data_IF_449298737864
#
_entry.id   IF_449298737864
#
_cell.length_a   1.000
_cell.length_b   1.000
_cell.length_c   1.000
_cell.angle_alpha   90.00
_cell.angle_beta   90.00
_cell.angle_gamma   90.00
#
_symmetry.space_group_name_H-M   'P 1'
#
loop_
_entity.id
_entity.type
_entity.pdbx_description
1 polymer ?
#
# COMPACT_ATOMS: atom_id res chain seq x y z
N UNK A 1 7.94 3.11 -58.14
CA UNK A 1 7.85 2.21 -57.59
C UNK A 1 8.75 2.14 -56.51
N UNK A 2 10.02 2.19 -57.05
CA UNK A 2 11.20 2.13 -56.39
C UNK A 2 11.26 3.58 -55.40
N UNK A 3 10.80 4.58 -56.22
CA UNK A 3 11.00 6.06 -55.06
C UNK A 3 10.20 6.24 -54.25
N UNK A 4 8.63 5.62 -54.37
CA UNK A 4 7.84 5.74 -53.51
C UNK A 4 7.98 4.65 -52.32
N UNK A 5 8.77 3.71 -52.58
CA UNK A 5 9.00 2.39 -51.04
C UNK A 5 10.39 2.61 -50.29
N UNK A 6 11.10 3.56 -51.04
CA UNK A 6 12.06 4.63 -50.63
C UNK A 6 11.27 5.47 -50.38
N UNK A 7 10.63 6.26 -49.74
CA UNK A 7 9.97 7.12 -49.25
C UNK A 7 9.39 6.78 -48.49
N UNK A 8 8.49 5.76 -48.42
CA UNK A 8 7.83 5.05 -46.93
C UNK A 8 9.57 4.65 -46.55
N UNK A 9 10.00 4.09 -46.91
CA UNK A 9 10.86 3.53 -46.01
C UNK A 9 11.88 4.56 -45.16
N UNK A 10 12.24 5.74 -45.88
CA UNK A 10 12.88 6.88 -45.22
C UNK A 10 11.72 7.55 -44.08
N UNK A 11 10.28 7.38 -44.49
CA UNK A 11 9.58 8.09 -43.52
C UNK A 11 9.42 6.95 -42.06
N UNK A 12 9.25 5.41 -42.44
CA UNK A 12 9.39 4.58 -41.13
C UNK A 12 10.46 4.83 -40.23
N UNK A 13 11.70 4.85 -40.86
CA UNK A 13 13.02 5.24 -40.35
C UNK A 13 13.09 6.04 -39.52
N UNK A 14 12.47 7.17 -40.21
CA UNK A 14 12.72 8.67 -39.17
C UNK A 14 11.46 8.76 -37.85
N UNK A 15 10.28 7.87 -38.14
CA UNK A 15 9.57 7.57 -37.32
C UNK A 15 10.31 6.83 -35.91
N UNK A 16 10.80 5.46 -36.48
CA UNK A 16 11.87 4.36 -35.50
C UNK A 16 13.00 5.41 -34.52
N UNK A 17 13.93 6.27 -35.65
CA UNK A 17 14.78 7.04 -34.88
C UNK A 17 14.40 8.09 -34.26
N UNK A 18 12.47 9.06 -33.97
CA UNK A 18 12.33 9.23 -33.52
C UNK A 18 11.71 9.28 -32.00
N UNK A 19 11.40 7.71 -32.33
CA UNK A 19 10.79 6.76 -31.00
C UNK A 19 11.75 6.55 -30.44
N UNK A 20 13.46 6.24 -30.91
CA UNK A 20 14.34 6.00 -30.14
C UNK A 20 14.95 6.87 -29.74
N UNK A 21 15.15 8.47 -30.08
CA UNK A 21 15.13 9.76 -29.36
C UNK A 21 13.81 9.64 -28.14
N UNK A 22 13.17 9.25 -28.32
CA UNK A 22 11.86 9.58 -27.04
C UNK A 22 12.39 8.79 -26.10
N UNK A 23 12.62 7.11 -26.16
CA UNK A 23 13.26 6.18 -25.14
C UNK A 23 14.04 6.45 -24.94
N UNK A 24 15.30 7.10 -25.43
CA UNK A 24 16.56 7.62 -25.32
C UNK A 24 16.02 8.54 -24.20
N UNK A 25 15.85 9.91 -24.07
CA UNK A 25 15.19 10.69 -23.48
C UNK A 25 14.41 10.54 -21.96
N UNK A 26 13.31 9.37 -22.61
CA UNK A 26 12.72 8.58 -21.26
C UNK A 26 13.91 8.48 -20.31
N UNK A 27 15.32 7.56 -20.96
CA UNK A 27 16.00 6.76 -20.03
C UNK A 27 16.90 8.01 -19.18
N UNK A 28 16.89 9.56 -19.79
CA UNK A 28 17.57 10.11 -18.93
C UNK A 28 16.67 11.09 -18.41
N UNK A 29 15.41 10.72 -17.95
CA UNK A 29 14.63 11.40 -17.03
C UNK A 29 14.78 10.38 -16.06
N UNK A 30 15.02 9.10 -15.63
CA UNK A 30 15.77 7.99 -14.47
C UNK A 30 14.16 7.43 -14.69
N UNK A 31 12.99 7.34 -15.30
CA UNK A 31 11.93 6.30 -15.49
C UNK A 31 12.40 5.24 -15.04
N UNK A 32 11.89 4.42 -14.16
CA UNK A 32 12.78 2.76 -14.09
C UNK A 32 12.92 2.29 -15.32
N UNK A 33 13.26 1.09 -15.70
CA UNK A 33 13.33 0.21 -16.81
C UNK A 33 12.25 -0.56 -16.60
N UNK A 34 11.04 -1.08 -15.97
CA UNK A 34 10.21 -1.68 -15.97
C UNK A 34 9.14 -0.40 -17.05
N UNK A 35 8.94 0.23 -17.28
CA UNK A 35 8.40 1.16 -18.24
C UNK A 35 9.05 0.81 -19.73
N UNK A 36 10.00 0.74 -20.16
CA UNK A 36 10.88 0.43 -21.53
C UNK A 36 10.59 -0.78 -21.46
N UNK A 37 10.25 -1.46 -20.32
CA UNK A 37 9.65 -3.21 -20.79
C UNK A 37 8.59 -3.20 -21.28
N UNK A 38 7.62 -2.25 -20.70
CA UNK A 38 6.27 -2.44 -21.90
C UNK A 38 6.70 -1.85 -22.92
N UNK A 39 7.06 -0.92 -23.40
CA UNK A 39 7.50 -0.33 -24.65
C UNK A 39 7.85 -1.85 -26.13
N UNK A 40 9.11 -2.52 -25.24
CA UNK A 40 9.57 -3.50 -26.36
C UNK A 40 8.32 -4.43 -26.52
N UNK A 41 8.11 -4.79 -25.28
CA UNK A 41 6.37 -5.72 -25.43
C UNK A 41 5.59 -4.99 -25.90
N UNK A 42 5.22 -3.98 -26.44
CA UNK A 42 4.36 -3.09 -27.49
C UNK A 42 4.54 -3.34 -28.76
N UNK A 43 5.75 -3.40 -29.36
CA UNK A 43 6.68 -3.53 -30.27
C UNK A 43 5.92 -4.99 -30.60
N UNK A 44 6.39 -5.79 -29.67
CA UNK A 44 5.81 -7.05 -29.89
C UNK A 44 4.23 -7.60 -30.20
N UNK A 45 3.44 -6.68 -29.63
CA UNK A 45 2.39 -6.72 -29.77
C UNK A 45 1.51 -6.31 -31.32
N UNK A 46 2.63 -5.07 -31.54
CA UNK A 46 2.27 -4.26 -33.15
C UNK A 46 2.55 -5.10 -34.13
N UNK A 47 3.54 -5.83 -33.62
CA UNK A 47 3.97 -7.28 -34.36
C UNK A 47 2.91 -8.34 -34.75
N UNK A 48 2.08 -8.96 -33.26
CA UNK A 48 1.29 -9.62 -33.23
C UNK A 48 0.05 -9.24 -33.76
N UNK A 49 -0.27 -8.43 -33.95
CA UNK A 49 -1.21 -8.18 -34.59
C UNK A 49 -0.92 -7.75 -36.42
N UNK A 50 0.20 -7.53 -36.44
CA UNK A 50 0.73 -8.27 -37.78
C UNK A 50 0.64 -9.28 -38.19
N UNK A 51 1.00 -10.31 -37.37
CA UNK A 51 0.35 -11.92 -37.35
C UNK A 51 -1.07 -12.20 -37.72
N UNK A 52 -1.91 -11.17 -37.26
CA UNK A 52 -3.46 -11.47 -37.40
C UNK A 52 -3.98 -11.49 -38.35
N UNK A 53 -3.16 -10.21 -39.44
CA UNK A 53 -3.82 -9.82 -40.84
C UNK A 53 -2.88 -10.23 -41.99
N UNK A 54 -2.36 -10.93 -41.97
CA UNK A 54 -1.25 -12.37 -43.28
C UNK A 54 -2.07 -13.17 -43.48
N UNK A 55 -3.74 -13.68 -43.32
CA UNK A 55 -4.48 -15.12 -43.55
C UNK A 55 -5.67 -14.83 -44.62
N UNK A 56 -5.88 -12.97 -44.50
CA UNK A 56 -7.73 -13.07 -44.79
C UNK A 56 -7.48 -11.51 -45.74
N UNK A 57 -8.16 -11.58 -46.76
CA UNK A 57 -7.95 -11.09 -47.59
C UNK A 57 -8.99 -9.75 -46.68
N UNK A 58 -7.91 -8.75 -46.73
CA UNK A 58 -8.57 -7.28 -46.20
C UNK A 58 -9.47 -6.43 -47.02
N UNK A 59 -10.48 -6.75 -46.64
CA UNK A 59 -11.67 -5.83 -48.13
C UNK A 59 -12.22 -4.74 -47.20
N UNK A 60 -12.78 -4.31 -48.38
CA UNK A 60 -13.08 -2.43 -47.74
C UNK A 60 -14.07 -2.55 -46.71
N UNK A 61 -14.83 -3.48 -46.21
CA UNK A 61 -15.59 -3.24 -45.04
C UNK A 61 -14.66 -3.28 -43.81
N UNK A 62 -14.21 -4.42 -43.92
CA UNK A 62 -13.18 -4.21 -42.83
C UNK A 62 -11.82 -3.40 -42.71
N UNK A 63 -11.77 -2.51 -43.48
CA UNK A 63 -10.99 -1.16 -43.73
C UNK A 63 -11.92 -0.01 -42.76
N UNK A 64 -13.30 -0.31 -43.39
CA UNK A 64 -14.32 1.00 -42.95
C UNK A 64 -14.36 0.24 -41.39
N UNK A 65 -15.08 -0.94 -40.72
CA UNK A 65 -14.87 -1.32 -39.46
C UNK A 65 -13.81 -0.75 -38.65
N UNK A 66 -12.39 -1.04 -39.13
CA UNK A 66 -10.90 -0.89 -38.51
C UNK A 66 -10.84 0.67 -37.93
N UNK A 67 -11.31 2.00 -38.81
CA UNK A 67 -11.51 3.28 -39.00
C UNK A 67 -12.41 3.79 -37.79
N UNK A 68 -13.90 3.00 -38.03
CA UNK A 68 -14.84 3.60 -37.34
C UNK A 68 -14.13 2.91 -35.91
N UNK A 69 -13.68 2.06 -35.25
CA UNK A 69 -13.15 1.97 -34.32
C UNK A 69 -12.06 2.88 -33.82
N UNK A 70 -11.09 3.17 -34.54
CA UNK A 70 -10.02 4.08 -34.21
C UNK A 70 -10.74 5.78 -34.42
N UNK A 71 -11.78 5.90 -34.99
CA UNK A 71 -12.21 7.33 -34.94
C UNK A 71 -12.87 7.12 -33.36
N UNK A 72 -13.65 5.72 -32.93
CA UNK A 72 -14.73 5.83 -31.62
C UNK A 72 -13.09 6.10 -30.68
N UNK A 73 -12.53 5.01 -30.84
CA UNK A 73 -11.15 4.94 -29.53
C UNK A 73 -10.68 6.97 -29.42
N UNK A 74 -10.42 7.05 -30.51
CA UNK A 74 -10.16 8.69 -30.66
C UNK A 74 -10.71 9.44 -30.03
N UNK A 75 -12.18 9.69 -29.99
CA UNK A 75 -13.16 10.21 -28.87
C UNK A 75 -13.36 10.09 -28.00
N UNK A 76 -13.17 8.62 -27.17
CA UNK A 76 -12.58 8.17 -26.00
C UNK A 76 -11.53 9.03 -25.49
N UNK A 77 -10.49 9.04 -26.00
CA UNK A 77 -8.79 9.18 -25.67
C UNK A 77 -9.38 10.96 -25.43
N UNK A 78 -10.19 11.55 -26.17
CA UNK A 78 -10.23 13.18 -26.25
C UNK A 78 -11.27 13.55 -24.84
N UNK A 79 -12.33 12.76 -24.38
CA UNK A 79 -13.12 12.32 -23.52
C UNK A 79 -12.27 11.96 -22.86
N UNK A 80 -11.64 11.55 -22.09
CA UNK A 80 -10.94 10.88 -21.10
C UNK A 80 -9.90 12.17 -20.26
N UNK A 81 -9.61 13.17 -21.89
CA UNK A 81 -8.37 14.46 -21.52
C UNK A 81 -9.06 14.96 -21.17
N UNK A 82 -10.85 15.94 -21.27
CA UNK A 82 -11.31 16.38 -20.73
C UNK A 82 -11.87 16.17 -19.52
N UNK A 83 -12.10 14.55 -18.84
CA UNK A 83 -11.84 14.08 -17.46
C UNK A 83 -11.02 14.29 -16.67
N UNK A 84 -9.87 14.40 -17.63
CA UNK A 84 -8.51 14.58 -16.37
C UNK A 84 -8.41 15.91 -16.20
N UNK A 85 -8.90 17.12 -16.87
CA UNK A 85 -9.32 18.51 -17.00
C UNK A 85 -10.27 18.56 -15.95
N UNK A 86 -11.62 18.18 -15.87
CA UNK A 86 -12.29 18.41 -15.17
C UNK A 86 -11.78 17.81 -13.07
N UNK A 87 -11.13 16.67 -13.45
CA UNK A 87 -11.26 16.50 -12.26
C UNK A 87 -9.92 17.11 -11.18
N UNK A 88 -9.05 17.58 -12.23
CA UNK A 88 -8.08 18.75 -11.60
C UNK A 88 -8.75 19.82 -11.14
N UNK A 89 -9.30 20.46 -12.01
CA UNK A 89 -10.74 21.98 -11.33
C UNK A 89 -11.16 21.80 -10.13
N UNK A 90 -11.92 20.31 -10.18
CA UNK A 90 -12.34 19.14 -9.21
C UNK A 90 -11.26 19.34 -7.96
N UNK A 91 -10.36 18.82 -8.17
CA UNK A 91 -9.39 18.74 -6.50
C UNK A 91 -9.33 20.35 -6.31
N UNK A 92 -8.62 21.00 -7.75
CA UNK A 92 -8.12 22.40 -7.23
C UNK A 92 -9.07 23.49 -6.29
N UNK A 93 -10.56 22.86 -7.06
CA UNK A 93 -11.06 23.63 -6.01
C UNK A 93 -12.02 23.07 -4.68
N UNK A 94 -11.40 21.80 -4.91
CA UNK A 94 -11.94 21.23 -3.27
C UNK A 94 -10.85 21.47 -2.33
N UNK A 95 -9.30 21.77 -2.77
CA UNK A 95 -8.58 22.11 -2.62
C UNK A 95 -8.55 24.00 -1.45
N UNK A 96 -9.38 24.31 -1.75
CA UNK A 96 -9.70 25.51 -1.00
C UNK A 96 -10.18 25.20 0.40
N UNK A 97 -10.61 24.08 0.87
CA UNK A 97 -11.06 23.73 2.26
C UNK A 97 -10.78 22.08 3.10
N UNK A 98 -9.78 22.46 3.81
CA UNK A 98 -9.26 21.57 4.81
C UNK A 98 -9.39 20.09 4.87
N UNK A 99 -9.69 19.42 4.05
CA UNK A 99 -9.66 18.09 4.37
C UNK A 99 -9.22 17.20 3.91
N UNK A 100 -7.95 17.51 2.50
CA UNK A 100 -7.10 16.40 2.06
C UNK A 100 -5.58 16.69 2.55
N UNK A 101 -5.29 17.86 3.43
CA UNK A 101 -4.34 17.65 3.36
C UNK A 101 -2.77 18.18 2.56
N UNK A 102 -1.92 18.67 2.58
CA UNK A 102 -1.06 18.88 1.44
C UNK A 102 -0.37 17.42 1.01
N UNK A 103 -0.43 16.36 1.57
CA UNK A 103 0.11 15.25 1.46
C UNK A 103 -1.22 14.57 0.06
N UNK A 104 -2.32 14.32 0.97
CA UNK A 104 -3.38 13.72 0.23
C UNK A 104 -3.46 14.84 -1.75
N UNK A 105 -3.41 15.80 -1.74
CA UNK A 105 -3.22 16.91 -2.53
C UNK A 105 -1.72 16.12 -3.67
N UNK A 106 -1.05 15.99 -3.24
CA UNK A 106 0.26 15.80 -3.71
C UNK A 106 0.08 14.86 -4.75
N UNK A 107 -0.27 13.42 -3.46
CA UNK A 107 -0.80 11.90 -4.38
C UNK A 107 -1.68 12.38 -5.35
N UNK A 108 -2.72 13.00 -5.60
CA UNK A 108 -3.84 13.36 -6.60
C UNK A 108 -3.42 13.70 -7.73
N UNK A 109 -2.49 14.95 -7.47
CA UNK A 109 -1.74 15.25 -8.96
C UNK A 109 -1.11 14.08 -9.30
N UNK A 110 -0.30 13.58 -8.50
CA UNK A 110 0.65 12.54 -9.25
C UNK A 110 -0.32 11.10 -9.62
N UNK A 111 -0.99 10.91 -9.42
CA UNK A 111 -2.12 10.23 -9.90
C UNK A 111 -2.52 10.39 -11.38
N UNK A 112 -2.84 11.78 -11.63
CA UNK A 112 -3.38 12.39 -12.75
C UNK A 112 -2.10 12.94 -13.74
N UNK A 113 -0.94 13.08 -13.32
CA UNK A 113 -0.35 13.01 -14.13
C UNK A 113 0.76 11.58 -15.06
N UNK A 114 0.47 10.80 -14.09
CA UNK A 114 0.61 9.37 -14.60
C UNK A 114 -0.42 9.17 -15.11
N UNK A 115 -1.85 9.21 -15.45
CA UNK A 115 -2.83 9.32 -16.46
C UNK A 115 -2.60 9.99 -17.40
N UNK A 116 -2.62 11.15 -17.40
CA UNK A 116 -2.41 12.16 -18.21
C UNK A 116 -1.54 11.86 -19.63
N UNK A 117 0.12 10.86 -18.64
CA UNK A 117 1.03 10.62 -19.51
C UNK A 117 0.72 9.17 -20.40
N UNK A 118 0.19 8.82 -19.39
CA UNK A 118 -0.82 7.26 -19.99
C UNK A 118 -1.24 7.88 -21.42
N UNK A 119 -2.11 8.85 -21.38
CA UNK A 119 -3.41 9.06 -22.57
C UNK A 119 -2.90 9.85 -23.38
N UNK A 120 -1.40 10.36 -23.41
CA UNK A 120 -0.25 10.75 -24.44
C UNK A 120 0.44 9.65 -25.24
N UNK A 121 0.79 8.80 -24.81
CA UNK A 121 1.49 8.03 -25.27
C UNK A 121 -0.18 6.83 -25.86
N UNK A 122 -1.13 6.82 -25.52
CA UNK A 122 -1.72 6.06 -26.02
C UNK A 122 -2.20 6.83 -27.05
N UNK A 123 -2.60 8.09 -27.33
CA UNK A 123 -2.80 9.20 -28.46
C UNK A 123 -2.18 9.01 -29.41
N UNK A 124 0.00 8.81 -29.15
CA UNK A 124 0.57 8.54 -30.20
C UNK A 124 0.76 7.22 -30.67
N UNK A 125 0.31 5.99 -30.07
CA UNK A 125 -0.11 4.70 -30.75
C UNK A 125 -1.31 4.69 -31.20
N UNK A 126 -2.25 5.38 -31.24
CA UNK A 126 -3.09 5.70 -32.21
C UNK A 126 -3.10 6.52 -33.58
N UNK A 127 -2.06 7.84 -33.41
CA UNK A 127 -1.89 8.10 -34.71
C UNK A 127 -0.87 7.29 -35.53
N UNK A 128 0.19 6.25 -34.40
CA UNK A 128 1.10 5.32 -35.43
C UNK A 128 0.38 4.18 -36.31
N UNK A 129 -0.58 3.64 -35.18
CA UNK A 129 -1.45 3.00 -36.09
C UNK A 129 -2.58 2.90 -37.57
N UNK A 130 -3.32 4.10 -37.32
CA UNK A 130 -3.98 5.15 -38.26
C UNK A 130 -3.09 5.22 -39.39
N UNK A 131 -2.34 5.95 -39.37
CA UNK A 131 -1.23 5.95 -40.47
C UNK A 131 -0.72 4.67 -40.85
N UNK A 132 -0.48 3.44 -40.27
CA UNK A 132 0.19 2.22 -40.59
C UNK A 132 -1.25 1.89 -41.50
N UNK A 133 -2.47 1.75 -41.21
CA UNK A 133 -3.45 1.41 -41.72
C UNK A 133 -3.98 2.22 -42.98
N UNK A 134 -3.67 3.28 -43.15
CA UNK A 134 -3.76 4.17 -44.14
C UNK A 134 -2.66 3.91 -45.15
N UNK A 135 -1.71 3.52 -45.18
CA UNK A 135 -0.21 3.64 -45.63
C UNK A 135 -0.43 2.27 -46.39
N UNK A 136 -0.60 0.91 -45.73
CA UNK A 136 -1.21 -0.23 -45.99
C UNK A 136 -2.44 -0.56 -47.22
N UNK A 137 -3.13 0.55 -46.93
CA UNK A 137 -4.50 0.63 -47.58
C UNK A 137 -3.97 1.12 -49.06
N UNK A 138 -3.60 2.43 -49.16
CA UNK A 138 -3.00 2.98 -49.57
C UNK A 138 -1.98 1.89 -50.94
N UNK A 139 -1.55 1.50 -50.29
CA UNK A 139 -0.32 0.08 -51.02
C UNK A 139 -1.56 -1.11 -51.90
N UNK A 140 -2.50 -1.30 -51.26
CA UNK A 140 -3.35 -2.02 -51.29
C UNK A 140 -4.55 -1.34 -52.79
N UNK A 141 -4.53 0.01 -52.81
CA UNK A 141 -4.98 0.23 -53.56
C UNK A 141 -4.21 0.65 -54.96
N UNK A 142 -3.04 0.52 -54.64
CA UNK A 142 -2.14 0.40 -55.97
C UNK A 142 -1.46 -0.09 -56.69
N UNK A 143 -1.46 -1.37 -55.90
CA UNK A 143 -0.89 -2.84 -56.32
C UNK A 143 -1.86 -4.14 -56.59
N UNK A 144 -3.11 -3.68 -55.61
CA UNK A 144 -3.82 -5.49 -55.75
C UNK A 144 -5.27 -5.42 -56.45
N UNK A 145 -5.85 -5.00 -57.28
CA UNK A 145 -7.03 -4.32 -57.59
C UNK A 145 -8.31 -5.07 -56.39
N UNK A 146 -7.68 -4.67 -55.40
CA UNK A 146 -8.55 -5.40 -54.27
C UNK A 146 -9.51 -4.58 -53.32
N UNK A 147 -8.94 -3.48 -53.98
CA UNK A 147 -9.72 -1.82 -53.47
C UNK A 147 -9.32 -0.64 -54.42
N UNK A 148 -10.21 -0.33 -54.95
CA UNK A 148 -10.51 0.51 -56.32
C UNK A 148 -9.82 1.70 -55.55
N UNK A 149 -8.99 2.55 -56.37
CA UNK A 149 -8.82 4.05 -55.76
C UNK A 149 -9.55 4.89 -55.69
N UNK A 150 -10.35 4.99 -56.43
CA UNK A 150 -11.67 5.95 -56.21
C UNK A 150 -12.59 5.35 -54.75
N UNK A 151 -13.14 4.32 -54.48
CA UNK A 151 -13.46 3.88 -53.14
C UNK A 151 -12.67 4.71 -51.67
N UNK A 152 -11.14 4.57 -52.11
CA UNK A 152 -10.53 4.89 -51.21
C UNK A 152 -10.01 6.72 -50.73
N UNK A 153 -10.53 7.54 -52.37
CA UNK A 153 -10.71 8.65 -52.63
C UNK A 153 -11.64 9.00 -51.59
N UNK A 154 -12.72 8.79 -51.81
CA UNK A 154 -14.32 8.90 -51.29
C UNK A 154 -14.31 8.30 -49.93
N UNK A 155 -13.81 7.17 -49.15
CA UNK A 155 -13.81 7.29 -48.08
C UNK A 155 -12.73 8.39 -47.16
N UNK A 156 -11.73 8.82 -47.91
CA UNK A 156 -11.43 9.91 -47.06
C UNK A 156 -11.81 11.38 -47.50
N UNK A 157 -12.66 11.24 -48.60
CA UNK A 157 -13.82 12.34 -48.62
C UNK A 157 -14.56 12.28 -47.43
N UNK A 158 -15.25 11.18 -46.83
CA UNK A 158 -16.29 10.63 -46.42
C UNK A 158 -16.62 11.62 -44.89
N UNK A 159 -17.46 11.95 -44.71
CA UNK A 159 -18.23 13.04 -43.70
C UNK A 159 -17.01 14.14 -43.78
N UNK A 160 -16.81 14.55 -44.94
CA UNK A 160 -15.97 16.04 -45.01
C UNK A 160 -14.90 16.06 -44.87
N UNK A 161 -14.32 14.63 -44.64
CA UNK A 161 -12.40 14.58 -44.85
C UNK A 161 -12.70 13.82 -43.48
N UNK A 162 -12.98 14.14 -42.29
CA UNK A 162 -13.14 13.12 -40.59
C UNK A 162 -12.09 12.04 -40.77
N UNK A 163 -11.50 11.39 -42.40
CA UNK A 163 -10.85 10.16 -42.26
C UNK A 163 -9.65 10.89 -42.84
N UNK A 164 -9.25 12.02 -43.19
CA UNK A 164 -8.21 12.49 -43.98
C UNK A 164 -6.79 12.13 -42.74
N UNK A 165 -5.76 11.78 -43.04
CA UNK A 165 -4.71 11.96 -42.42
C UNK A 165 -4.02 13.07 -41.83
N UNK A 166 -4.20 14.00 -42.62
CA UNK A 166 -4.34 15.48 -42.41
C UNK A 166 -5.08 15.92 -41.10
N UNK A 167 -6.04 15.54 -40.90
CA UNK A 167 -7.06 15.90 -40.13
C UNK A 167 -7.34 15.16 -38.42
N UNK A 168 -6.75 13.91 -39.02
CA UNK A 168 -6.63 12.73 -37.80
C UNK A 168 -5.32 13.32 -37.19
N UNK A 169 -3.98 13.93 -37.78
CA UNK A 169 -2.67 14.38 -37.23
C UNK A 169 -3.22 15.26 -36.43
N UNK A 170 -4.03 16.64 -37.31
CA UNK A 170 -4.35 18.01 -36.58
C UNK A 170 -4.87 17.51 -35.32
N UNK A 171 -5.82 16.62 -35.07
CA UNK A 171 -6.66 16.13 -34.00
C UNK A 171 -5.88 16.13 -32.79
N UNK A 172 -5.07 14.97 -33.29
CA UNK A 172 -4.17 14.03 -32.53
C UNK A 172 -3.11 15.53 -31.88
N UNK A 173 -2.54 16.00 -32.51
CA UNK A 173 -2.02 16.98 -32.38
C UNK A 173 -2.45 18.10 -31.44
N UNK A 174 -3.86 18.53 -31.75
CA UNK A 174 -4.94 19.23 -31.22
C UNK A 174 -4.77 18.83 -29.88
N UNK A 175 -5.18 17.31 -29.58
CA UNK A 175 -5.68 17.21 -28.14
C UNK A 175 -3.97 16.84 -27.48
N UNK A 176 -2.78 16.07 -27.90
CA UNK A 176 -1.27 16.63 -27.63
C UNK A 176 -1.39 17.85 -26.59
N UNK A 177 -1.34 18.68 -27.61
CA UNK A 177 -1.47 20.13 -27.10
C UNK A 177 -2.13 20.88 -26.00
N UNK A 178 -3.51 20.32 -26.05
CA UNK A 178 -3.92 20.10 -24.78
C UNK A 178 -3.81 19.37 -23.44
N UNK A 179 -3.34 18.33 -23.80
CA UNK A 179 -2.78 17.69 -22.47
C UNK A 179 -1.47 17.98 -22.20
N UNK A 180 -0.83 18.58 -23.08
CA UNK A 180 0.44 18.78 -22.27
C UNK A 180 0.17 20.15 -21.60
N UNK A 181 -0.81 21.32 -21.84
CA UNK A 181 -1.07 22.59 -21.08
C UNK A 181 -1.75 21.77 -19.61
N UNK A 182 -2.62 20.56 -19.62
CA UNK A 182 -2.93 20.03 -18.37
C UNK A 182 -1.42 19.58 -17.62
N UNK A 183 -0.78 18.87 -18.14
CA UNK A 183 0.35 18.23 -17.63
C UNK A 183 1.09 19.51 -17.03
N UNK A 184 1.14 20.70 -17.67
CA UNK A 184 2.07 22.14 -17.48
C UNK A 184 1.45 22.99 -15.81
N UNK A 185 -0.26 22.63 -15.99
CA UNK A 185 -0.42 23.07 -14.53
C UNK A 185 -0.74 21.97 -13.41
N UNK A 186 -0.91 20.84 -13.96
CA UNK A 186 -1.03 19.74 -13.10
C UNK A 186 0.09 20.12 -12.22
N UNK A 187 1.58 19.98 -12.86
CA UNK A 187 2.82 20.10 -12.58
C UNK A 187 3.20 21.11 -11.49
N UNK A 188 2.84 22.54 -11.98
CA UNK A 188 3.00 23.38 -11.04
C UNK A 188 1.97 23.15 -9.55
N UNK A 189 1.13 22.87 -9.99
CA UNK A 189 0.35 22.65 -8.57
C UNK A 189 0.79 21.99 -8.14
N UNK A 190 1.43 20.46 -8.03
CA UNK A 190 1.99 19.81 -7.57
C UNK A 190 3.41 20.33 -6.74
N UNK A 191 4.48 20.64 -7.72
CA UNK A 191 5.38 21.57 -6.90
C UNK A 191 5.06 22.44 -5.93
N UNK A 192 4.05 22.82 -5.95
CA UNK A 192 3.21 23.54 -4.51
C UNK A 192 2.66 23.32 -3.68
N UNK A 193 2.30 21.96 -3.75
CA UNK A 193 2.21 20.94 -3.02
C UNK A 193 2.82 20.31 -1.98
N UNK A 194 3.61 19.64 -3.14
CA UNK A 194 5.32 19.26 -1.96
C UNK A 194 5.85 20.19 -1.66
N UNK A 195 6.06 21.53 -1.83
CA UNK A 195 6.09 22.19 -1.34
C UNK A 195 5.87 22.95 0.03
N UNK A 196 4.42 22.72 0.25
CA UNK A 196 3.94 22.94 1.56
C UNK A 196 3.62 21.95 2.40
N UNK A 197 3.70 20.84 1.55
CA UNK A 197 4.00 19.68 2.22
C UNK A 197 5.19 19.23 3.49
N UNK A 198 6.43 20.01 2.50
CA UNK A 198 7.79 19.93 3.28
C UNK A 198 7.77 21.17 4.21
N UNK A 199 7.26 22.34 4.17
CA UNK A 199 7.67 23.38 5.14
C UNK A 199 6.61 22.56 5.75
N UNK A 200 5.43 21.71 5.90
CA UNK A 200 4.56 21.17 7.63
C UNK A 200 5.29 20.15 8.17
N UNK A 201 6.13 19.33 7.28
CA UNK A 201 7.02 18.71 7.92
C UNK A 201 7.95 19.22 8.57
N UNK A 202 8.68 20.46 8.20
CA UNK A 202 10.17 21.09 9.05
C UNK A 202 9.18 21.60 10.25
N UNK A 203 8.27 22.20 10.19
CA UNK A 203 7.15 23.29 11.45
C UNK A 203 7.18 22.16 12.46
N UNK A 204 6.49 20.76 12.20
CA UNK A 204 6.19 19.31 12.37
C UNK A 204 7.77 18.91 13.20
N UNK A 205 8.79 19.05 12.92
CA UNK A 205 9.75 18.50 13.46
C UNK A 205 10.61 19.68 14.49
N UNK A 206 10.61 21.04 13.78
CA UNK A 206 10.58 21.93 15.12
C UNK A 206 9.41 21.64 16.46
N UNK A 207 8.37 21.44 16.17
CA UNK A 207 7.58 21.60 17.17
C UNK A 207 8.20 20.17 18.19
N UNK A 208 8.41 19.23 17.33
CA UNK A 208 8.87 18.09 17.95
C UNK A 208 10.22 17.72 19.26
N UNK A 209 11.06 18.50 18.23
CA UNK A 209 12.08 19.20 19.06
C UNK A 209 11.56 20.15 20.07
N UNK A 210 11.28 21.12 20.02
CA UNK A 210 10.68 21.80 21.37
C UNK A 210 10.08 21.54 22.28
N UNK A 211 9.30 20.80 21.74
CA UNK A 211 8.48 19.46 23.00
C UNK A 211 9.38 18.52 23.77
N UNK A 212 10.44 17.54 22.97
CA UNK A 212 11.76 17.11 23.74
C UNK A 212 12.87 18.15 24.67
N UNK A 213 12.82 18.85 23.76
CA UNK A 213 13.95 20.00 24.80
C UNK A 213 12.87 20.69 25.99
N UNK A 214 12.08 20.44 25.72
CA UNK A 214 11.14 21.03 27.47
C UNK A 214 10.84 19.73 28.51
N UNK A 215 10.35 18.84 27.04
CA UNK A 215 10.61 17.29 28.48
C UNK A 215 11.88 17.03 29.42
N UNK A 216 13.06 17.24 28.66
CA UNK A 216 14.27 17.41 28.71
C UNK A 216 14.51 18.18 30.01
N UNK A 217 14.47 19.61 29.87
CA UNK A 217 14.47 20.79 30.46
C UNK A 217 13.38 20.60 32.29
N UNK A 218 12.19 20.17 32.05
CA UNK A 218 11.50 19.68 32.64
C UNK A 218 11.85 18.47 33.64
N UNK A 219 12.69 17.65 33.52
CA UNK A 219 13.06 16.61 33.52
C UNK A 219 14.16 16.63 34.84
N UNK A 220 15.12 17.78 34.15
CA UNK A 220 16.44 18.33 34.88
C UNK A 220 15.79 19.20 36.07
N UNK A 221 14.48 20.05 36.03
CA UNK A 221 14.30 20.85 37.21
C UNK A 221 14.11 19.48 38.01
N UNK A 222 13.06 18.93 37.58
CA UNK A 222 12.95 17.82 38.62
C UNK A 222 13.94 16.80 39.74
N UNK A 223 14.63 16.90 38.89
CA UNK A 223 16.28 15.73 38.95
C UNK A 223 17.19 17.37 40.33
N UNK A 224 17.05 18.46 40.19
CA UNK A 224 17.63 19.54 40.66
C UNK A 224 16.71 19.31 42.33
N UNK A 225 15.36 19.26 41.68
CA UNK A 225 14.33 19.51 42.78
C UNK A 225 14.78 18.28 44.28
N UNK A 226 14.53 17.06 43.34
CA UNK A 226 15.13 15.53 43.85
C UNK A 226 16.73 15.81 44.77
N UNK A 227 17.13 16.35 43.86
CA UNK A 227 18.79 16.71 44.53
C UNK A 227 18.43 17.28 45.71
N UNK A 228 18.17 18.85 45.75
CA UNK A 228 18.00 19.52 47.19
C UNK A 228 17.16 18.28 48.27
N UNK A 229 16.34 17.66 47.81
CA UNK A 229 15.25 17.20 48.79
C UNK A 229 16.64 16.15 49.43
N UNK A 230 17.14 15.03 48.59
CA UNK A 230 17.94 13.95 49.26
C UNK A 230 19.23 14.71 50.17
N UNK A 231 19.44 16.07 49.45
CA UNK A 231 20.86 16.96 50.54
C UNK A 231 20.03 17.21 51.93
N UNK A 232 18.71 17.97 52.22
CA UNK A 232 17.76 17.94 53.26
C UNK A 232 17.66 16.89 53.74
N UNK A 233 17.45 15.44 53.13
CA UNK A 233 17.22 14.49 54.08
C UNK A 233 19.10 14.17 55.05
N UNK A 234 19.59 14.49 54.04
CA UNK A 234 21.14 14.15 54.56
C UNK A 234 21.50 14.78 55.77
N UNK A 235 21.60 16.24 55.51
CA UNK A 235 21.40 17.23 56.64
C UNK A 235 20.85 16.50 58.20
N UNK A 236 19.68 16.39 57.56
CA UNK A 236 19.07 15.61 59.18
C UNK A 236 19.36 14.09 59.95
N UNK A 237 20.06 13.32 58.84
CA UNK A 237 20.62 12.58 59.38
C UNK A 237 21.88 12.43 59.93
N UNK A 238 22.42 13.60 59.44
CA UNK A 238 23.71 13.96 60.13
C UNK A 238 23.69 14.25 61.59
N UNK A 239 22.39 15.13 61.53
CA UNK A 239 21.90 16.14 62.92
C UNK A 239 21.24 14.77 64.32
N UNK A 240 20.54 13.95 63.50
CA UNK A 240 20.51 12.53 64.17
C UNK A 240 21.38 11.80 64.38
N UNK A 241 22.36 11.60 63.92
CA UNK A 241 23.78 10.78 64.24
C UNK A 241 24.23 11.23 65.63
N UNK A 242 24.58 12.92 65.34
CA UNK A 242 25.33 13.93 66.20
C UNK A 242 24.10 13.42 67.75
N UNK A 243 23.16 13.58 67.69
CA UNK A 243 22.00 13.78 68.84
C UNK A 243 22.17 12.40 69.31
N UNK A 244 22.41 11.04 68.72
CA UNK A 244 22.79 9.90 69.06
C UNK A 244 24.28 9.38 69.85
N UNK A 245 25.36 10.53 69.35
CA UNK A 245 26.65 10.02 69.63
C UNK A 245 26.47 11.26 71.19
N UNK A 246 25.60 12.41 71.16
CA UNK A 246 25.95 12.95 72.37
C UNK A 246 24.84 12.22 73.45
N UNK A 247 23.84 11.18 73.26
CA UNK A 247 23.23 10.81 74.18
C UNK A 247 24.18 9.29 74.65
N UNK A 248 25.12 8.90 73.73
CA UNK A 248 25.92 7.97 73.82
C UNK A 248 27.08 8.37 74.56
N UNK A 249 27.36 9.22 74.96
CA UNK A 249 28.19 9.89 75.70
C UNK A 249 27.69 10.46 76.97
N UNK A 250 26.87 10.93 77.52
CA UNK A 250 25.62 10.98 78.23
C UNK A 250 25.60 9.58 79.25
N UNK A 251 25.57 8.73 78.34
CA UNK A 251 24.99 7.16 79.13
C UNK A 251 26.53 6.39 79.45
N UNK A 252 27.35 6.94 78.80
CA UNK A 252 29.12 6.45 79.63
C UNK A 252 29.42 6.83 80.88
N UNK A 253 29.17 8.31 80.69
CA UNK A 253 29.67 9.48 82.06
C UNK A 253 28.54 9.01 83.52
N UNK A 254 27.23 8.40 83.31
CA UNK A 254 27.11 8.02 83.95
C UNK A 254 26.48 6.81 84.95
N UNK A 255 27.70 6.16 84.67
CA UNK A 255 27.75 5.00 85.10
C UNK A 255 28.55 4.61 86.64
N UNK A 256 27.78 4.79 87.72
CA UNK A 256 27.87 4.47 89.04
C UNK A 256 26.80 3.90 89.95
N UNK A 257 27.50 2.70 90.39
CA UNK A 257 27.07 1.25 90.51
C UNK A 257 25.21 0.93 91.57
N UNK A 258 25.04 0.10 90.81
CA UNK A 258 24.20 -1.39 91.24
C UNK A 258 23.11 -0.84 92.14
N UNK A 259 22.05 -0.89 91.80
CA UNK A 259 20.69 -1.53 92.38
C UNK A 259 20.56 -2.94 91.98
N UNK A 260 20.25 -3.69 92.59
CA UNK A 260 19.58 -4.97 92.79
C UNK A 260 18.27 -4.88 93.12
N UNK A 261 17.33 -5.05 92.66
CA UNK A 261 15.66 -5.34 92.74
C UNK A 261 15.36 -6.75 92.32
N UNK A 262 15.71 -7.05 93.23
CA UNK A 262 14.86 -8.44 93.48
C UNK A 262 13.01 -8.43 93.05
N UNK A 263 12.77 -8.82 92.13
CA UNK A 263 11.37 -8.75 92.22
C UNK A 263 10.73 -9.82 91.57
N UNK A 264 9.42 -10.69 92.08
CA UNK A 264 8.92 -12.38 91.75
C UNK A 264 8.11 -12.15 90.77
N UNK A 265 7.85 -12.69 90.03
CA UNK A 265 6.73 -13.50 89.60
C UNK A 265 5.59 -12.69 89.31
N UNK A 266 4.70 -13.14 88.03
CA UNK A 266 3.39 -13.43 87.82
C UNK A 266 4.02 -13.19 85.95
N UNK A 267 3.89 -14.25 85.08
CA UNK A 267 2.55 -15.24 84.71
C UNK A 267 1.69 -14.62 84.31
N UNK A 268 1.36 -14.15 83.35
CA UNK A 268 0.43 -14.08 82.10
C UNK A 268 0.83 -14.56 80.90
N UNK A 269 0.49 -15.65 80.82
CA UNK A 269 0.66 -16.72 79.62
C UNK A 269 -0.46 -15.82 78.67
N UNK A 270 -0.14 -15.12 77.47
CA UNK A 270 -0.60 -14.77 76.05
C UNK A 270 0.24 -14.80 75.26
N UNK A 271 -0.19 -16.32 74.43
CA UNK A 271 0.25 -16.60 73.24
C UNK A 271 0.33 -15.42 72.45
N UNK A 272 1.58 -15.11 72.03
CA UNK A 272 2.19 -14.52 70.57
C UNK A 272 3.17 -15.86 69.66
N UNK A 273 2.32 -16.14 69.08
CA UNK A 273 2.74 -17.17 68.13
C UNK A 273 4.07 -16.31 67.58
N UNK A 274 5.82 -16.30 67.69
CA UNK A 274 6.77 -16.01 67.29
C UNK A 274 6.59 -17.39 66.08
N UNK A 275 6.22 -16.37 64.89
CA UNK A 275 6.41 -17.21 63.86
C UNK A 275 8.00 -16.96 62.89
N UNK A 276 9.38 -17.83 63.36
CA UNK A 276 9.93 -17.25 63.08
C UNK A 276 10.24 -17.58 62.09
N UNK A 277 9.97 -16.66 60.69
CA UNK A 277 10.60 -16.97 59.62
C UNK A 277 11.88 -17.22 59.22
N UNK A 278 12.28 -18.61 58.82
CA UNK A 278 13.08 -18.93 58.50
C UNK A 278 13.53 -18.47 57.29
N UNK A 279 14.11 -17.24 56.69
CA UNK A 279 15.07 -17.05 55.96
C UNK A 279 15.75 -17.80 54.97
N UNK A 280 14.97 -18.76 54.16
CA UNK A 280 15.51 -19.32 53.15
C UNK A 280 16.46 -19.24 52.12
N UNK A 281 18.06 -18.93 51.93
CA UNK A 281 18.55 -18.09 50.73
C UNK A 281 18.15 -18.88 49.76
N UNK A 282 17.45 -18.79 49.16
CA UNK A 282 17.07 -19.34 47.71
C UNK A 282 18.45 -18.95 46.57
N UNK A 283 18.61 -19.76 45.30
CA UNK A 283 19.10 -19.19 44.91
C UNK A 283 18.69 -18.74 43.92
N UNK A 284 19.53 -17.42 42.73
CA UNK A 284 18.95 -16.36 42.35
C UNK A 284 18.02 -16.77 40.91
N UNK A 285 17.94 -17.85 40.38
CA UNK A 285 17.38 -18.72 39.38
C UNK A 285 15.97 -19.16 39.88
N UNK A 286 16.09 -19.60 41.12
CA UNK A 286 14.79 -20.22 42.18
C UNK A 286 13.81 -18.67 42.83
N UNK A 287 14.72 -17.67 43.05
CA UNK A 287 14.03 -16.59 42.84
C UNK A 287 13.25 -15.83 41.80
N UNK A 288 14.19 -15.87 40.81
CA UNK A 288 13.30 -15.72 39.33
C UNK A 288 12.33 -16.61 38.95
N UNK A 289 12.24 -17.91 39.44
CA UNK A 289 11.29 -18.56 38.80
C UNK A 289 9.82 -18.72 39.84
N UNK A 290 10.49 -18.29 41.01
CA UNK A 290 9.42 -17.56 41.98
C UNK A 290 8.31 -16.53 41.15
N UNK A 291 9.44 -15.52 41.35
CA UNK A 291 8.47 -13.85 40.78
C UNK A 291 7.87 -14.09 39.85
N UNK A 292 8.46 -14.98 38.77
CA UNK A 292 7.30 -15.12 37.24
C UNK A 292 6.25 -15.77 37.64
N UNK A 293 6.39 -17.46 38.49
CA UNK A 293 5.24 -17.49 38.90
C UNK A 293 3.93 -16.86 39.52
N UNK A 294 4.41 -16.10 40.50
CA UNK A 294 3.50 -15.43 41.08
C UNK A 294 2.98 -14.19 40.29
N UNK A 295 3.24 -13.60 39.15
CA UNK A 295 2.53 -12.66 38.36
C UNK A 295 2.16 -13.45 37.14
N UNK A 296 2.23 -14.95 37.46
CA UNK A 296 1.67 -15.66 35.87
C UNK A 296 0.16 -16.13 36.68
N UNK A 297 0.02 -16.28 37.91
CA UNK A 297 -1.62 -16.85 38.34
C UNK A 297 -1.98 -15.75 38.44
N UNK A 298 -2.20 -14.93 38.93
CA UNK A 298 -2.85 -13.41 38.58
C UNK A 298 -3.14 -13.11 37.67
N UNK A 299 -2.78 -13.62 36.82
CA UNK A 299 -4.12 -13.27 35.03
C UNK A 299 -4.95 -14.36 34.72
N UNK A 300 -5.72 -14.93 35.41
CA UNK A 300 -6.73 -15.93 35.44
C UNK A 300 -8.09 -15.28 35.54
N UNK A 301 -8.31 -13.81 35.44
CA UNK A 301 -9.56 -13.41 35.56
C UNK A 301 -11.07 -14.22 34.86
N UNK A 302 -11.16 -14.97 35.35
CA UNK A 302 -12.65 -15.44 35.14
C UNK A 302 -13.51 -14.59 35.11
N UNK A 303 -14.69 -14.06 34.18
CA UNK A 303 -15.51 -13.12 34.23
C UNK A 303 -16.66 -13.76 34.43
N UNK A 304 -17.02 -13.57 35.87
CA UNK A 304 -18.26 -13.84 36.20
C UNK A 304 -18.45 -12.64 37.37
N UNK A 305 -19.54 -11.79 36.64
CA UNK A 305 -20.06 -10.67 37.68
C UNK A 305 -20.28 -10.93 39.15
N UNK A 306 -20.32 -10.39 39.70
CA UNK A 306 -20.29 -9.60 40.79
C UNK A 306 -19.55 -7.78 41.00
N UNK A 307 -20.81 -7.01 41.49
CA UNK A 307 -20.49 -5.69 41.93
C UNK A 307 -19.28 -5.73 43.12
N UNK A 308 -18.28 -4.84 42.44
CA UNK A 308 -17.39 -4.26 43.46
C UNK A 308 -17.81 -2.78 44.67
N UNK A 309 -17.40 -3.66 46.00
CA UNK A 309 -17.52 -2.74 46.80
C UNK A 309 -15.92 -2.02 46.69
N UNK A 310 -15.52 -1.12 46.82
CA UNK A 310 -13.90 -0.38 46.99
C UNK A 310 -13.60 -1.19 48.34
N UNK A 311 -12.50 -1.01 48.44
CA UNK A 311 -11.30 -1.54 49.12
C UNK A 311 -10.05 -0.16 48.90
N UNK A 312 -9.85 0.96 50.13
CA UNK A 312 -9.00 1.91 50.30
C UNK A 312 -7.53 1.48 49.45
N UNK A 313 -7.48 2.61 48.51
CA UNK A 313 -5.91 3.59 48.70
C UNK A 313 -4.64 2.45 48.73
N UNK A 314 -4.03 2.24 47.66
CA UNK A 314 -2.92 1.49 47.43
C UNK A 314 -1.84 3.15 47.10
N UNK A 315 -0.68 2.93 47.06
CA UNK A 315 0.07 4.60 47.41
C UNK A 315 0.86 4.65 46.01
N UNK A 316 0.45 5.84 45.49
CA UNK A 316 0.79 6.09 43.98
C UNK A 316 2.33 6.24 43.87
N UNK A 317 2.89 4.92 43.61
CA UNK A 317 4.71 4.69 43.16
C UNK A 317 4.01 5.04 41.59
N UNK A 318 4.99 6.09 40.57
CA UNK A 318 5.29 6.42 39.65
C UNK A 318 5.84 5.26 38.40
N UNK A 319 4.56 4.77 38.06
CA UNK A 319 4.80 3.99 36.50
C UNK A 319 4.53 4.46 35.33
N UNK A 320 5.63 4.04 34.82
CA UNK A 320 5.96 5.39 33.27
C UNK A 320 4.66 5.93 32.52
N UNK A 321 4.94 7.09 32.38
CA UNK A 321 4.01 8.07 31.32
C UNK A 321 3.79 7.43 29.96
N UNK A 322 2.81 6.16 29.95
CA UNK A 322 2.07 5.88 28.61
C UNK A 322 1.44 6.91 27.89
N UNK A 323 2.36 7.32 27.12
CA UNK A 323 1.64 8.84 25.72
C UNK A 323 -0.14 8.49 25.81
N UNK A 324 -0.98 8.37 26.42
CA UNK A 324 -1.92 8.72 26.44
C UNK A 324 -2.13 9.53 24.75
N UNK A 325 -2.54 8.99 23.67
CA UNK A 325 -2.83 9.30 22.42
C UNK A 325 -4.16 10.44 22.64
N UNK A 326 -4.59 11.36 22.59
CA UNK A 326 -6.09 11.92 22.64
C UNK A 326 -7.52 11.07 22.07
N UNK A 327 -8.20 10.92 22.84
CA UNK A 327 -9.10 9.71 22.31
C UNK A 327 -9.85 10.12 20.71
N UNK A 328 -9.55 11.22 20.45
CA UNK A 328 -10.08 11.75 19.21
C UNK A 328 -9.15 11.40 18.07
N UNK A 329 -7.59 11.31 18.55
CA UNK A 329 -6.62 10.87 17.24
C UNK A 329 -6.99 9.63 17.19
N UNK A 330 -6.69 8.15 18.66
CA UNK A 330 -7.37 7.11 17.95
C UNK A 330 -8.37 6.90 17.14
N UNK A 331 -9.61 7.84 17.62
CA UNK A 331 -11.08 7.41 16.77
C UNK A 331 -10.53 8.26 15.28
N UNK A 332 -10.35 8.89 14.79
CA UNK A 332 -10.03 9.62 13.52
C UNK A 332 -8.94 8.06 12.92
N UNK A 333 -7.76 8.08 13.55
CA UNK A 333 -7.09 6.72 12.86
C UNK A 333 -7.66 5.31 12.89
N UNK A 334 -9.02 5.46 13.47
CA UNK A 334 -9.84 3.93 12.89
C UNK A 334 -10.75 4.88 12.18
N UNK A 335 -11.28 5.91 12.10
CA UNK A 335 -11.98 5.85 10.58
C UNK A 335 -10.99 6.13 9.55
N UNK A 336 -9.82 6.22 9.41
CA UNK A 336 -9.29 6.49 8.62
C UNK A 336 -9.06 5.71 7.80
N UNK A 337 -8.72 4.43 8.82
CA UNK A 337 -8.33 2.68 8.96
C UNK A 337 -9.70 2.08 8.22
N UNK A 338 -10.75 2.05 8.93
CA UNK A 338 -11.79 1.95 8.06
C UNK A 338 -12.16 2.41 7.00
N UNK A 339 -12.09 3.56 6.51
CA UNK A 339 -12.56 4.20 5.16
C UNK A 339 -11.32 3.33 4.12
N UNK A 340 -9.99 3.26 4.14
CA UNK A 340 -9.11 2.46 3.60
C UNK A 340 -9.39 1.26 3.25
N UNK A 341 -10.17 0.66 4.34
CA UNK A 341 -10.64 -0.73 4.24
C UNK A 341 -11.71 -0.92 3.27
N UNK A 342 -12.88 -0.16 3.66
CA UNK A 342 -14.04 -0.24 2.58
C UNK A 342 -13.79 0.31 1.38
N UNK A 343 -12.44 1.06 0.65
CA UNK A 343 -12.31 1.30 -0.89
C UNK A 343 -11.26 0.00 -0.90
N UNK A 344 -10.56 -0.39 -0.13
CA UNK A 344 -10.03 -1.58 -0.89
C UNK A 344 -10.59 -3.06 -1.52
N UNK A 345 -11.96 -2.61 -0.51
CA UNK A 345 -12.72 -4.34 -0.53
C UNK A 345 -13.75 -3.65 -2.21
N UNK A 346 -13.85 -2.43 -2.41
CA UNK A 346 -14.60 -2.03 -3.34
C UNK A 346 -13.17 -2.28 -4.99
N UNK A 347 -12.65 -2.31 -4.63
CA UNK A 347 -11.72 -2.22 -5.81
C UNK A 347 -10.85 -3.79 -5.58
N UNK A 348 -11.50 -4.81 -4.74
CA UNK A 348 -10.75 -5.93 -4.56
C UNK A 348 -11.90 -7.03 -5.58
N UNK A 349 -11.37 -7.83 -6.54
CA UNK A 349 -11.40 -8.68 -7.50
C UNK A 349 -12.36 -9.58 -6.65
N UNK A 350 -13.65 -10.52 -7.28
CA UNK A 350 -14.21 -11.27 -6.96
C UNK A 350 -13.99 -12.23 -8.08
N UNK A 351 -13.81 -13.53 -7.21
CA UNK A 351 -13.60 -14.83 -8.16
C UNK A 351 -14.95 -14.87 -8.55
N UNK A 352 -14.79 -15.21 -10.11
CA UNK A 352 -16.06 -15.46 -10.46
C UNK A 352 -15.90 -17.19 -11.23
N UNK A 353 -16.98 -17.23 -10.34
CA UNK A 353 -16.87 -19.07 -11.23
C UNK A 353 -17.65 -19.39 -11.99
N UNK A 354 -17.03 -20.17 -13.00
CA UNK A 354 -17.78 -20.83 -14.54
C UNK A 354 -16.85 -20.55 -15.78
N UNK A 355 -17.28 -20.53 -16.50
CA UNK A 355 -16.81 -20.11 -17.93
C UNK A 355 -17.23 -18.37 -18.34
N UNK A 356 -17.05 -18.15 -18.94
CA UNK A 356 -17.89 -16.83 -20.06
C UNK A 356 -17.54 -17.98 -21.39
N UNK A 357 -18.67 -17.88 -21.93
CA UNK A 357 -19.13 -19.20 -23.46
C UNK A 357 -18.46 -18.99 -24.25
N UNK A 358 -17.76 -17.45 -24.12
CA UNK A 358 -16.69 -17.22 -25.26
C UNK A 358 -15.64 -17.49 -25.59
N UNK A 359 -14.93 -17.69 -23.82
CA UNK A 359 -13.41 -17.53 -23.28
C UNK A 359 -13.24 -19.59 -23.66
N UNK A 360 -12.29 -19.76 -24.93
CA UNK A 360 -11.62 -20.47 -25.39
C UNK A 360 -10.49 -20.86 -24.59
N UNK A 361 -10.36 -21.51 -23.33
CA UNK A 361 -9.19 -21.59 -22.59
C UNK A 361 -8.21 -22.77 -23.34
N UNK A 362 -6.98 -22.59 -23.38
CA UNK A 362 -6.16 -23.77 -24.13
C UNK A 362 -5.95 -25.21 -23.86
N UNK A 363 -5.93 -25.09 -22.37
CA UNK A 363 -5.31 -26.03 -21.72
C UNK A 363 -6.63 -26.65 -21.16
N UNK A 364 -6.78 -27.83 -20.62
CA UNK A 364 -7.54 -28.48 -19.31
C UNK A 364 -7.42 -28.06 -18.29
N UNK A 365 -8.52 -27.64 -17.55
CA UNK A 365 -8.26 -27.33 -15.87
C UNK A 365 -7.67 -27.84 -14.87
N UNK A 366 -6.69 -27.37 -14.18
CA UNK A 366 -5.81 -28.36 -13.67
C UNK A 366 -6.55 -29.08 -12.26
N UNK A 367 -7.94 -28.43 -12.14
CA UNK A 367 -8.05 -29.33 -11.28
C UNK A 367 -9.66 -29.90 -11.17
N UNK A 368 -10.25 -29.60 -12.60
CA UNK A 368 -11.54 -30.34 -12.84
C UNK A 368 -11.53 -31.64 -14.15
N UNK A 369 -10.13 -31.02 -14.77
CA UNK A 369 -9.63 -31.72 -15.73
C UNK A 369 -10.98 -31.25 -16.97
N UNK A 370 -11.78 -30.88 -16.79
CA UNK A 370 -12.71 -29.67 -18.18
C UNK A 370 -11.95 -29.02 -18.89
N UNK A 371 -12.24 -29.78 -20.43
CA UNK A 371 -11.60 -28.54 -21.74
C UNK A 371 -11.91 -27.52 -21.99
N UNK A 372 -11.43 -26.25 -22.23
CA UNK A 372 -11.62 -25.14 -22.52
C UNK A 372 -13.18 -24.89 -22.03
N UNK A 373 -13.56 -24.89 -20.76
CA UNK A 373 -14.64 -24.29 -20.78
C UNK A 373 -14.35 -22.89 -19.46
N UNK A 374 -13.43 -23.02 -19.01
CA UNK A 374 -12.94 -21.85 -17.99
C UNK A 374 -11.19 -22.29 -17.31
N UNK A 375 -10.92 -20.57 -17.08
CA UNK A 375 -9.83 -20.77 -16.85
C UNK A 375 -9.54 -21.46 -15.00
N UNK A 376 -8.49 -21.90 -14.92
CA UNK A 376 -8.02 -22.05 -14.10
C UNK A 376 -8.37 -21.66 -12.80
N UNK A 377 -8.65 -20.33 -12.22
CA UNK A 377 -9.02 -19.60 -11.64
C UNK A 377 -10.67 -19.73 -10.60
N UNK A 378 -11.05 -20.05 -12.07
CA UNK A 378 -12.56 -19.63 -12.07
C UNK A 378 -13.21 -21.52 -12.49
N UNK A 379 -12.96 -22.44 -11.77
CA UNK A 379 -13.09 -23.14 -11.38
C UNK A 379 -14.25 -23.35 -10.81
N UNK A 380 -15.70 -23.94 -11.51
CA UNK A 380 -16.91 -24.02 -10.68
C UNK A 380 -17.21 -25.93 -9.93
N UNK A 381 -16.18 -26.16 -10.10
CA UNK A 381 -16.07 -28.43 -9.42
C UNK A 381 -15.35 -28.46 -8.12
N UNK A 382 -13.91 -27.38 -8.42
CA UNK A 382 -13.40 -27.12 -7.20
C UNK A 382 -13.30 -25.91 -6.60
N UNK A 383 -14.40 -25.33 -5.94
CA UNK A 383 -14.15 -23.85 -4.95
C UNK A 383 -13.08 -23.21 -3.83
N UNK A 384 -13.36 -24.84 -3.12
CA UNK A 384 -12.61 -24.59 -2.36
C UNK A 384 -11.02 -24.29 -2.51
N UNK A 385 -10.32 -23.11 -1.66
CA UNK A 385 -9.28 -23.26 -2.01
C UNK A 385 -7.97 -24.19 -1.35
N UNK A 386 -8.22 -24.80 -0.11
CA UNK A 386 -7.52 -25.68 0.12
C UNK A 386 -7.58 -27.30 -0.41
N UNK A 387 -8.59 -27.69 -1.16
CA UNK A 387 -8.36 -29.01 -1.67
C UNK A 387 -7.78 -28.22 -3.10
N UNK A 388 -8.27 -27.24 -4.10
CA UNK A 388 -7.40 -26.61 -4.62
C UNK A 388 -5.67 -27.10 -4.64
N UNK A 389 -4.79 -26.50 -3.80
CA UNK A 389 -3.24 -26.46 -3.48
C UNK A 389 -3.27 -28.10 -3.05
N UNK A 390 -4.40 -29.35 -2.25
CA UNK A 390 -3.90 -30.49 -2.48
C UNK A 390 -3.96 -31.13 -3.70
N UNK A 391 -4.43 -30.60 -4.54
CA UNK A 391 -4.41 -31.33 -6.00
C UNK A 391 -3.21 -31.13 -6.70
N UNK A 392 -2.96 -29.67 -6.86
CA UNK A 392 -1.87 -29.07 -7.12
C UNK A 392 -0.57 -29.88 -6.29
N UNK A 393 -0.30 -30.10 -5.47
CA UNK A 393 0.75 -30.97 -4.77
C UNK A 393 0.70 -32.29 -4.81
N UNK A 394 -0.30 -32.82 -4.82
CA UNK A 394 -0.74 -34.48 -5.45
C UNK A 394 -0.27 -34.25 -6.63
N UNK A 395 -0.47 -33.95 -7.45
CA UNK A 395 0.06 -33.38 -9.28
C UNK A 395 1.30 -33.62 -9.46
N UNK A 396 2.03 -33.04 -8.27
CA UNK A 396 3.58 -32.73 -8.24
C UNK A 396 3.86 -31.15 -8.82
N UNK A 397 2.73 -30.29 -9.02
CA UNK A 397 2.82 -28.88 -9.57
C UNK A 397 3.48 -28.39 -8.62
N UNK A 398 4.22 -27.20 -9.69
CA UNK A 398 4.33 -25.97 -8.72
C UNK A 398 3.23 -25.09 -8.26
N UNK A 399 2.87 -24.90 -6.84
CA UNK A 399 2.09 -23.74 -6.68
C UNK A 399 2.34 -22.23 -6.74
N UNK A 400 3.46 -21.95 -7.41
CA UNK A 400 3.21 -20.24 -8.12
C UNK A 400 2.80 -20.27 -9.32
N UNK A 401 3.43 -20.95 -10.40
CA UNK A 401 2.98 -20.98 -11.90
C UNK A 401 2.25 -22.41 -12.44
N UNK A 402 1.89 -23.19 -11.52
CA UNK A 402 1.22 -24.73 -11.56
C UNK A 402 2.15 -25.58 -13.05
N UNK A 403 2.62 -25.36 -12.88
CA UNK A 403 3.63 -26.10 -14.32
C UNK A 403 4.92 -27.16 -13.43
N UNK A 404 5.23 -27.84 -14.26
CA UNK A 404 6.12 -29.01 -13.86
C UNK A 404 8.11 -27.88 -13.71
N UNK A 405 7.89 -27.23 -13.11
CA UNK A 405 9.23 -26.06 -12.87
C UNK A 405 10.33 -26.53 -12.48
N UNK A 406 10.29 -27.71 -11.49
CA UNK A 406 11.34 -27.91 -10.84
C UNK A 406 12.14 -26.90 -10.01
N UNK A 407 11.30 -25.68 -9.42
CA UNK A 407 11.42 -25.13 -8.55
C UNK A 407 11.86 -23.38 -9.47
N UNK A 408 12.35 -23.29 -10.27
CA UNK A 408 12.74 -22.47 -11.27
C UNK A 408 11.53 -21.41 -11.71
N UNK A 409 10.76 -21.20 -10.97
CA UNK A 409 9.50 -21.02 -12.08
C UNK A 409 9.84 -18.98 -12.15
N UNK A 410 9.80 -18.83 -12.68
CA UNK A 410 9.97 -16.75 -12.45
C UNK A 410 8.24 -16.12 -11.76
N UNK A 411 9.13 -15.59 -10.50
CA UNK A 411 7.67 -15.07 -9.53
C UNK A 411 6.76 -14.01 -10.01
N UNK A 412 5.62 -14.56 -10.57
CA UNK A 412 5.02 -13.32 -11.04
C UNK A 412 3.95 -13.22 -9.71
N UNK A 413 3.61 -12.40 -9.60
CA UNK A 413 2.89 -11.46 -8.70
C UNK A 413 1.79 -11.73 -8.37
N UNK A 414 0.65 -12.77 -7.53
CA UNK A 414 -0.16 -12.65 -7.94
C UNK A 414 -1.13 -11.06 -7.70
N UNK A 415 -2.45 -10.73 -8.76
CA UNK A 415 -2.95 -9.84 -8.91
C UNK A 415 -4.24 -9.24 -7.65
N UNK A 416 -4.69 -10.71 -7.24
CA UNK A 416 -5.48 -10.39 -6.45
C UNK A 416 -4.38 -9.82 -4.43
N UNK A 417 -3.05 -10.58 -4.38
CA UNK A 417 -2.72 -9.92 -3.37
C UNK A 417 -1.80 -8.34 -3.57
N UNK A 418 -1.72 -7.99 -5.54
CA UNK A 418 -1.21 -6.57 -5.48
C UNK A 418 -2.69 -5.58 -5.07
N UNK A 419 -3.69 -6.13 -5.23
CA UNK A 419 -4.81 -4.86 -4.97
C UNK A 419 -4.97 -5.08 -3.39
N UNK A 420 -4.79 -5.75 -2.72
CA UNK A 420 -4.46 -5.74 -1.06
C UNK A 420 -3.10 -4.84 -0.67
N UNK A 421 -2.38 -4.72 -1.16
CA UNK A 421 -1.16 -4.39 -0.99
C UNK A 421 -1.05 -3.21 -0.02
N UNK A 422 -0.23 -2.94 0.53
CA UNK A 422 0.29 -1.61 2.00
C UNK A 422 -1.12 -1.16 2.03
N UNK A 423 -2.38 -2.56 2.86
CA UNK A 423 -3.92 -2.00 3.63
C UNK A 423 -3.91 -2.77 4.10
N UNK A 424 -5.09 -2.97 5.43
CA UNK A 424 -5.18 -4.02 6.37
C UNK A 424 -5.63 -5.02 6.48
N UNK A 425 -5.65 -5.68 4.71
CA UNK A 425 -5.98 -6.92 4.60
C UNK A 425 -4.93 -7.71 4.35
N UNK A 426 -3.33 -6.70 3.99
CA UNK A 426 -1.99 -7.64 3.61
C UNK A 426 -1.83 -9.27 4.49
N UNK A 427 -2.36 -8.63 5.80
CA UNK A 427 -2.41 -9.85 6.68
C UNK A 427 -2.62 -11.44 6.42
N UNK A 428 -3.38 -11.13 5.32
CA UNK A 428 -4.50 -12.65 4.75
C UNK A 428 -3.57 -12.92 3.38
N UNK A 429 -3.04 -12.20 2.64
CA UNK A 429 -1.78 -12.97 1.80
C UNK A 429 -1.19 -13.67 2.10
N UNK A 430 -0.83 -14.82 1.47
CA UNK A 430 -0.31 -16.09 1.39
C UNK A 430 1.42 -15.81 1.83
N UNK A 431 2.02 -16.36 2.50
CA UNK A 431 3.57 -16.22 2.55
C UNK A 431 3.84 -16.71 1.41
N UNK A 432 4.58 -15.98 0.10
CA UNK A 432 5.57 -16.48 -0.81
C UNK A 432 4.75 -16.55 -2.11
N UNK A 433 5.94 -16.53 -3.19
CA UNK A 433 5.21 -16.96 -4.36
C UNK A 433 3.80 -17.82 -4.53
N UNK A 434 2.53 -17.54 -4.99
CA UNK A 434 1.69 -18.31 -5.37
C UNK A 434 0.66 -18.14 -6.43
N UNK A 435 -0.16 -18.93 -7.31
CA UNK A 435 -0.64 -18.72 -8.64
C UNK A 435 -1.88 -17.64 -7.68
N UNK A 436 -2.63 -17.56 -9.10
CA UNK A 436 -3.94 -16.71 -8.72
C UNK A 436 -5.27 -17.83 -8.47
N UNK A 437 -4.65 -18.89 -8.81
CA UNK A 437 -5.79 -19.79 -9.05
C UNK A 437 -6.08 -20.54 -7.64
N UNK A 438 -4.75 -19.85 -6.97
CA UNK A 438 -4.83 -20.55 -5.33
C UNK A 438 -4.47 -19.48 -4.27
N UNK A 439 -4.96 -18.23 -4.70
CA UNK A 439 -4.99 -17.06 -3.92
C UNK A 439 -5.78 -16.94 -2.94
N UNK A 440 -6.24 -16.86 -1.93
CA UNK A 440 -7.54 -16.99 -0.93
C UNK A 440 -8.36 -15.63 -0.76
N UNK A 441 -8.03 -14.54 -1.40
CA UNK A 441 -8.21 -13.19 -1.01
C UNK A 441 -9.74 -13.40 -1.39
N UNK A 442 -9.70 -13.66 -3.35
CA UNK A 442 -11.37 -13.69 -3.39
C UNK A 442 -12.45 -14.27 -2.70
N UNK A 443 -12.10 -15.69 -2.08
CA UNK A 443 -13.16 -16.09 -1.22
C UNK A 443 -13.14 -15.49 0.32
N UNK A 444 -12.06 -14.93 0.71
CA UNK A 444 -12.65 -14.36 1.96
C UNK A 444 -12.66 -12.96 1.89
N UNK A 445 -13.47 -12.19 0.78
CA UNK A 445 -14.14 -11.26 0.63
C UNK A 445 -15.14 -10.86 1.71
N UNK A 446 -15.96 -11.87 1.48
CA UNK A 446 -17.25 -11.64 2.75
C UNK A 446 -16.86 -11.69 3.76
N UNK A 447 -15.76 -12.03 4.45
CA UNK A 447 -15.19 -11.82 5.80
C UNK A 447 -14.67 -10.66 6.13
N UNK A 448 -13.78 -10.53 4.78
CA UNK A 448 -12.92 -8.74 5.11
C UNK A 448 -14.21 -7.48 5.01
N UNK A 449 -15.15 -8.17 4.15
CA UNK A 449 -16.15 -7.15 4.33
C UNK A 449 -16.89 -6.99 6.01
N UNK A 450 -17.70 -8.33 6.57
CA UNK A 450 -17.64 -8.45 7.52
C UNK A 450 -17.06 -7.75 8.42
N UNK A 451 -15.78 -8.19 8.53
CA UNK A 451 -14.90 -7.49 9.45
C UNK A 451 -14.37 -5.94 9.65
N UNK A 452 -14.88 -5.49 8.25
CA UNK A 452 -15.13 -3.95 7.96
C UNK A 452 -15.95 -3.42 8.67
N UNK A 453 -17.46 -3.79 8.17
CA UNK A 453 -18.29 -3.90 9.24
C UNK A 453 -18.60 -3.89 10.53
N UNK A 454 -17.95 -4.40 11.33
CA UNK A 454 -17.65 -4.58 12.94
C UNK A 454 -16.93 -2.90 13.36
N UNK A 455 -16.17 -2.51 12.66
CA UNK A 455 -14.87 -1.97 13.14
C UNK A 455 -15.90 -0.23 13.06
#
# INVERSE_FOLDING_TARGET
MATQITSAKRRLSRYGTKLDKIIEAFKDEGIETTQVSTMSEHIGEIRSTRQMTEGTQANAEQLERDLVLLRKEMGNLDREASEIQDNFEQVKAQTLREEYGAGGLATSYHSMVLRATSLKKDLMRLEATYMFVDARYENMANMSRAVHPAKRADWLRFKNGLYNPRWIRASVDGTLTFIDKILDRINKALAEAEKELHRRDTLWRESQQRSRERQIWEGATAVQELRQTVNKHTDLFEDVVKRLEALEGQRKSSSSPSLMCSGKSSRSSDDNASERMQVTELNDDEYFSKMVAEVSDNTSYSLQNTDPMLPESIPAGEVDAQVKLPARDVMEMMRMRHKSMIATLEDCSVRILGGDPDIKASNPCYFCNTKNDHYHDNCPVVVDIRKREEIIKKQGRCVACLEFCGGSCKEKICSYCLEVYDTAFERIVPKGAHHLALCPLPDKRAEMEASAKEL
#
